data_IF_119750130179
#
_entry.id   IF_119750130179
#
_cell.length_a   1.000
_cell.length_b   1.000
_cell.length_c   1.000
_cell.angle_alpha   90.00
_cell.angle_beta   90.00
_cell.angle_gamma   90.00
#
_symmetry.space_group_name_H-M   'P 1'
#
loop_
_entity.id
_entity.type
_entity.pdbx_description
1 polymer ?
#
# COMPACT_ATOMS: atom_id res chain seq x y z
N UNK A 1 27.32 17.40 -18.61
CA UNK A 1 25.86 17.30 -18.13
C UNK A 1 24.70 16.49 -18.14
N UNK A 2 23.84 16.81 -17.06
CA UNK A 2 23.50 15.55 -16.93
C UNK A 2 21.95 15.32 -17.78
N UNK A 3 22.13 16.64 -18.64
CA UNK A 3 21.02 16.69 -19.74
C UNK A 3 21.57 15.85 -21.14
N UNK A 4 22.59 15.75 -20.83
CA UNK A 4 23.43 14.89 -22.38
C UNK A 4 22.94 13.85 -22.04
N UNK A 5 23.01 12.91 -20.71
CA UNK A 5 23.11 11.74 -20.63
C UNK A 5 21.89 11.28 -20.87
N UNK A 6 20.51 11.84 -20.01
CA UNK A 6 19.25 11.79 -20.67
C UNK A 6 18.90 12.06 -22.03
N UNK A 7 19.22 12.34 -22.81
CA UNK A 7 19.23 12.81 -24.40
C UNK A 7 19.90 11.71 -25.43
N UNK A 8 20.56 10.94 -24.55
CA UNK A 8 20.81 9.65 -25.00
C UNK A 8 20.34 8.53 -24.85
N UNK A 9 19.04 8.11 -24.48
CA UNK A 9 18.09 7.46 -23.68
C UNK A 9 18.01 6.79 -25.16
N UNK A 10 17.68 7.05 -26.35
CA UNK A 10 16.86 5.86 -27.45
C UNK A 10 18.51 5.29 -27.98
N UNK A 11 19.36 6.17 -27.73
CA UNK A 11 21.05 5.31 -28.62
C UNK A 11 21.41 4.56 -27.18
N UNK A 12 21.29 4.33 -25.81
CA UNK A 12 21.30 3.40 -25.04
C UNK A 12 20.13 2.44 -25.15
N UNK A 13 18.95 2.66 -25.34
CA UNK A 13 17.64 1.37 -25.22
C UNK A 13 18.18 0.88 -26.88
N UNK A 14 18.93 1.06 -27.82
CA UNK A 14 19.31 0.60 -28.97
C UNK A 14 20.14 -0.48 -28.99
N UNK A 15 21.78 0.08 -28.17
CA UNK A 15 22.54 -0.35 -27.80
C UNK A 15 22.60 -1.39 -26.66
N UNK A 16 21.38 -1.50 -26.28
CA UNK A 16 21.25 -2.73 -24.82
C UNK A 16 20.18 -3.60 -25.42
N UNK A 17 19.29 -3.18 -26.41
CA UNK A 17 18.59 -3.94 -27.34
C UNK A 17 17.35 -3.81 -25.97
N UNK A 18 17.15 -2.96 -25.19
CA UNK A 18 15.87 -3.20 -24.17
C UNK A 18 14.67 -2.33 -24.69
N UNK A 19 13.47 -3.09 -24.66
CA UNK A 19 11.83 -2.18 -24.86
C UNK A 19 12.10 -0.91 -24.40
N UNK A 20 12.67 -0.74 -23.42
CA UNK A 20 13.06 0.84 -22.09
C UNK A 20 13.61 0.99 -21.57
N UNK A 21 14.16 2.34 -20.37
CA UNK A 21 15.23 2.35 -19.92
C UNK A 21 14.26 3.15 -19.17
N UNK A 22 14.65 3.14 -17.71
CA UNK A 22 14.63 4.63 -17.02
C UNK A 22 15.86 5.16 -16.86
N UNK A 23 16.16 6.75 -16.36
CA UNK A 23 17.23 7.44 -16.14
C UNK A 23 16.93 8.37 -14.87
N UNK A 24 17.56 7.99 -14.17
CA UNK A 24 17.21 8.64 -12.65
C UNK A 24 18.85 9.78 -12.87
N UNK A 25 18.68 10.67 -12.91
CA UNK A 25 19.60 11.45 -12.73
C UNK A 25 19.37 12.73 -12.54
N UNK A 26 20.23 13.66 -11.07
CA UNK A 26 20.99 12.61 -10.15
C UNK A 26 20.45 10.95 -9.51
N UNK A 27 20.62 10.51 -8.83
CA UNK A 27 20.27 9.97 -7.51
C UNK A 27 19.87 10.39 -6.87
N UNK A 28 18.94 10.35 -6.15
CA UNK A 28 18.78 11.16 -4.46
C UNK A 28 19.90 10.82 -3.76
N UNK A 29 20.62 11.78 -2.65
CA UNK A 29 21.81 11.64 -2.05
C UNK A 29 23.25 11.04 -2.59
N UNK A 30 22.84 10.73 -4.04
CA UNK A 30 24.29 10.52 -4.47
C UNK A 30 24.49 11.18 -5.51
N UNK A 31 26.48 11.06 -5.95
CA UNK A 31 26.51 12.14 -6.89
C UNK A 31 26.89 11.05 -8.21
N UNK A 32 25.81 10.49 -8.65
CA UNK A 32 25.83 9.36 -9.75
C UNK A 32 24.32 9.30 -10.57
N UNK A 33 24.33 8.73 -11.67
CA UNK A 33 23.10 8.83 -13.01
C UNK A 33 23.03 7.36 -12.65
N UNK A 34 21.61 6.86 -12.57
CA UNK A 34 21.08 4.94 -12.24
C UNK A 34 20.64 5.14 -13.99
N UNK A 35 20.53 4.13 -14.60
CA UNK A 35 20.13 4.08 -15.36
C UNK A 35 19.73 2.78 -15.16
N UNK A 36 18.39 2.28 -15.43
CA UNK A 36 17.53 1.01 -15.36
C UNK A 36 16.98 0.02 -16.63
N UNK A 37 17.43 -0.91 -16.88
CA UNK A 37 16.99 -1.87 -17.74
C UNK A 37 16.26 -2.81 -17.08
N UNK A 38 15.16 -3.13 -17.84
CA UNK A 38 14.73 -4.16 -17.52
C UNK A 38 15.28 -5.55 -17.58
N UNK A 39 15.17 -6.27 -16.23
CA UNK A 39 15.67 -7.72 -17.07
C UNK A 39 15.31 -8.28 -17.95
N UNK A 40 16.17 -9.52 -18.94
CA UNK A 40 14.83 -10.18 -19.96
C UNK A 40 13.75 -11.31 -19.19
N UNK A 41 14.03 -11.24 -18.07
CA UNK A 41 12.95 -12.50 -17.63
C UNK A 41 13.13 -11.69 -16.33
N UNK A 42 11.56 -11.20 -16.03
CA UNK A 42 10.95 -10.55 -14.40
C UNK A 42 10.91 -11.84 -13.46
N UNK A 43 11.33 -11.55 -12.28
CA UNK A 43 11.28 -12.43 -11.03
C UNK A 43 10.12 -11.98 -10.66
N UNK A 44 9.25 -13.01 -10.46
CA UNK A 44 8.12 -13.01 -9.31
C UNK A 44 8.51 -12.71 -8.03
N UNK A 45 8.15 -11.79 -7.52
CA UNK A 45 8.27 -11.15 -5.89
C UNK A 45 7.01 -12.04 -5.48
N UNK A 46 7.30 -12.91 -4.72
CA UNK A 46 6.39 -13.91 -3.81
C UNK A 46 6.21 -12.96 -2.15
N UNK A 47 4.72 -12.91 -2.30
CA UNK A 47 4.01 -12.07 -1.17
C UNK A 47 4.89 -12.83 0.18
N UNK A 48 4.72 -14.47 0.19
CA UNK A 48 5.62 -15.18 1.48
C UNK A 48 6.68 -14.59 1.83
N UNK A 49 7.41 -14.41 1.01
CA UNK A 49 8.69 -13.65 0.90
C UNK A 49 8.90 -12.39 2.11
N UNK A 50 7.76 -11.59 1.46
CA UNK A 50 7.72 -10.19 2.70
C UNK A 50 7.38 -10.11 3.35
N UNK A 51 6.18 -11.17 3.86
CA UNK A 51 5.23 -10.90 5.01
C UNK A 51 6.40 -12.11 6.22
N UNK A 52 7.16 -13.03 5.63
CA UNK A 52 8.40 -13.86 6.25
C UNK A 52 9.70 -13.50 6.89
N UNK A 53 9.56 -11.97 6.13
CA UNK A 53 10.59 -11.24 6.08
C UNK A 53 10.45 -10.54 7.75
N UNK A 54 12.05 -10.37 8.47
CA UNK A 54 12.14 -10.47 9.61
C UNK A 54 11.29 -8.42 9.89
N UNK A 55 11.87 -7.68 8.70
CA UNK A 55 11.71 -6.26 9.06
C UNK A 55 10.48 -6.15 9.14
N UNK A 56 9.47 -7.26 8.49
CA UNK A 56 8.09 -7.09 8.37
C UNK A 56 7.55 -7.31 9.70
N UNK A 57 7.79 -8.39 10.27
CA UNK A 57 7.52 -8.94 11.63
C UNK A 57 8.11 -8.27 12.77
N UNK A 58 8.56 -7.58 12.76
CA UNK A 58 8.98 -6.60 13.81
C UNK A 58 8.66 -5.48 13.72
N UNK A 59 7.72 -5.02 12.54
CA UNK A 59 7.04 -3.74 12.44
C UNK A 59 5.96 -3.36 13.32
N UNK A 60 6.41 -2.23 14.22
CA UNK A 60 5.42 -2.32 15.22
C UNK A 60 3.49 -1.55 15.19
N UNK A 61 3.79 -1.06 13.83
CA UNK A 61 2.31 -1.02 13.75
C UNK A 61 1.70 -2.23 13.19
N UNK A 62 0.12 -2.50 13.33
CA UNK A 62 -0.69 -3.70 12.67
C UNK A 62 -1.27 -3.41 11.69
N UNK A 63 -0.74 -2.09 11.14
CA UNK A 63 -1.19 -1.92 9.66
C UNK A 63 -0.34 -1.32 8.82
N UNK A 64 0.50 -1.90 9.31
CA UNK A 64 1.90 -1.64 7.86
C UNK A 64 1.79 -2.87 7.43
N UNK A 65 1.76 -2.70 6.01
CA UNK A 65 1.81 -3.36 4.71
C UNK A 65 3.00 -3.75 3.93
N UNK A 66 3.84 -5.03 3.38
CA UNK A 66 4.36 -5.31 2.70
C UNK A 66 4.51 -4.67 1.03
N UNK A 67 5.17 -3.69 0.34
CA UNK A 67 4.39 -3.17 -0.73
C UNK A 67 5.28 -3.95 -1.96
N UNK A 68 6.72 -4.34 -1.48
CA UNK A 68 7.58 -5.36 -2.60
C UNK A 68 8.88 -5.14 -2.36
N UNK A 69 9.59 -5.50 -3.10
CA UNK A 69 11.20 -5.22 -3.28
C UNK A 69 11.37 -4.17 -3.69
N UNK A 70 12.54 -3.01 -3.42
CA UNK A 70 13.08 -2.43 -4.43
C UNK A 70 14.10 -2.95 -5.46
N UNK A 71 15.05 -2.53 -5.95
CA UNK A 71 16.36 -3.05 -7.35
C UNK A 71 16.85 -3.42 -6.38
N UNK A 72 17.27 -3.22 -4.98
CA UNK A 72 18.83 -3.80 -4.33
C UNK A 72 17.78 -5.11 -3.62
N UNK A 73 16.63 -5.50 -4.04
CA UNK A 73 15.93 -6.98 -3.49
C UNK A 73 15.39 -6.37 -2.18
N UNK A 74 15.85 -5.39 -1.12
CA UNK A 74 14.98 -5.38 -0.18
C UNK A 74 13.49 -4.93 0.15
N UNK A 75 13.09 -5.70 1.09
CA UNK A 75 11.93 -5.62 1.48
C UNK A 75 11.49 -4.30 1.38
N UNK A 76 10.27 -3.74 1.09
CA UNK A 76 9.86 -1.97 1.69
C UNK A 76 8.78 -2.56 2.06
N UNK A 77 8.54 -1.93 3.84
CA UNK A 77 7.50 -1.87 4.24
C UNK A 77 6.93 -0.55 4.40
N UNK A 78 5.36 0.03 4.22
CA UNK A 78 4.74 1.21 4.53
C UNK A 78 3.50 0.88 5.87
N UNK A 79 3.14 2.01 6.08
CA UNK A 79 2.27 2.27 7.32
C UNK A 79 1.03 2.97 6.91
N UNK A 80 -0.28 2.39 6.85
CA UNK A 80 -1.20 2.71 6.65
C UNK A 80 -1.57 4.07 7.51
N UNK A 81 -1.10 4.29 8.37
CA UNK A 81 -1.53 5.27 9.82
C UNK A 81 -0.87 6.53 9.93
N UNK A 82 0.53 6.48 8.45
CA UNK A 82 1.43 7.24 8.82
C UNK A 82 0.96 8.00 6.67
N UNK A 83 -0.55 7.42 6.49
CA UNK A 83 -0.48 7.67 5.33
C UNK A 83 -1.69 8.94 5.56
N UNK A 84 -2.38 8.44 6.04
CA UNK A 84 -3.95 8.29 6.73
C UNK A 84 -4.74 7.89 5.76
N UNK A 85 -4.70 8.67 4.39
CA UNK A 85 -5.00 8.32 3.19
C UNK A 85 -4.27 7.52 2.18
N UNK A 86 -4.72 6.89 1.16
CA UNK A 86 -3.61 5.93 -0.10
C UNK A 86 -5.19 5.86 -1.20
N UNK A 87 -4.01 6.78 -2.39
CA UNK A 87 -4.89 6.21 -3.72
C UNK A 87 -3.66 5.46 -4.69
N UNK A 88 -4.59 4.16 -4.73
CA UNK A 88 -3.49 3.59 -5.83
C UNK A 88 -4.23 2.77 -7.12
N UNK A 89 -3.37 3.69 -7.85
CA UNK A 89 -4.06 3.75 -9.71
C UNK A 89 -3.16 2.89 -10.50
N UNK A 90 -3.77 2.78 -11.49
CA UNK A 90 -2.76 1.83 -12.69
C UNK A 90 -3.97 1.74 -13.55
N UNK A 91 -3.25 1.49 -15.02
CA UNK A 91 -3.74 0.73 -16.15
C UNK A 91 -3.71 -0.82 -15.90
N UNK A 92 -4.75 -1.15 -16.68
CA UNK A 92 -5.21 -2.49 -16.44
C UNK A 92 -3.71 -3.57 -16.97
N UNK A 93 -3.54 -4.53 -16.03
CA UNK A 93 -2.44 -5.35 -15.88
C UNK A 93 -1.35 -4.53 -14.94
N UNK A 94 -1.42 -3.75 -14.83
CA UNK A 94 -0.32 -3.21 -14.08
C UNK A 94 -0.14 -3.56 -12.59
N UNK A 95 -1.22 -4.35 -11.78
CA UNK A 95 -1.00 -4.84 -10.33
C UNK A 95 -1.58 -4.01 -9.28
N UNK A 96 -2.44 -3.10 -9.93
CA UNK A 96 -3.40 -2.37 -8.78
C UNK A 96 -3.99 -3.30 -7.85
N UNK A 97 -4.99 -4.93 -8.41
CA UNK A 97 -5.83 -5.60 -7.74
C UNK A 97 -4.43 -6.59 -6.75
N UNK A 98 -3.34 -6.30 -6.99
CA UNK A 98 -2.30 -7.25 -6.25
C UNK A 98 -1.65 -6.29 -5.17
N UNK A 99 -1.54 -4.84 -5.61
CA UNK A 99 -0.96 -3.78 -4.85
C UNK A 99 -2.37 -4.06 -3.31
N UNK A 100 -3.65 -3.93 -3.51
CA UNK A 100 -4.66 -3.62 -2.89
C UNK A 100 -5.15 -5.00 -2.34
N UNK A 101 -4.60 -6.60 -2.94
CA UNK A 101 -4.81 -7.90 -1.72
C UNK A 101 -3.78 -8.13 -0.90
N UNK A 102 -2.07 -7.41 -1.76
CA UNK A 102 -1.20 -7.37 -0.76
C UNK A 102 -1.17 -6.62 0.28
N UNK A 103 -2.12 -5.40 0.69
CA UNK A 103 -2.42 -4.64 1.54
C UNK A 103 -2.92 -5.24 2.62
N UNK A 104 -4.39 -5.80 2.05
CA UNK A 104 -5.03 -6.66 3.05
C UNK A 104 -4.73 -7.46 3.77
N UNK A 105 -3.73 -8.61 2.81
CA UNK A 105 -3.45 -9.70 3.20
C UNK A 105 -2.52 -9.35 4.94
N UNK A 106 -1.68 -8.67 4.15
CA UNK A 106 -0.19 -7.82 5.22
C UNK A 106 -1.24 -7.33 6.44
N UNK A 107 -2.13 -6.61 6.54
CA UNK A 107 -3.00 -6.43 7.59
C UNK A 107 -3.36 -7.53 8.38
N UNK A 108 -4.20 -8.56 7.44
CA UNK A 108 -4.84 -9.62 8.49
C UNK A 108 -3.76 -10.94 8.75
N UNK A 109 -2.60 -10.92 8.19
CA UNK A 109 -1.29 -11.35 8.54
C UNK A 109 -0.93 -11.01 10.09
N UNK A 110 -0.76 -9.66 10.00
CA UNK A 110 -0.44 -8.78 11.11
C UNK A 110 -1.23 -8.33 12.30
N UNK A 111 -2.47 -8.44 11.74
CA UNK A 111 -3.86 -7.75 13.14
C UNK A 111 -4.57 -8.69 13.48
N UNK A 112 -5.00 -8.77 14.76
CA UNK A 112 -6.08 -9.56 15.01
C UNK A 112 -7.33 -8.77 14.65
N UNK A 113 -8.83 -9.28 14.38
CA UNK A 113 -9.96 -8.43 14.34
C UNK A 113 -10.81 -8.05 15.25
N UNK A 114 -9.97 -7.78 16.80
CA UNK A 114 -10.05 -6.94 17.72
C UNK A 114 -9.28 -5.65 17.59
N UNK A 115 -8.01 -5.66 17.12
CA UNK A 115 -7.11 -4.63 16.81
C UNK A 115 -7.11 -3.83 15.55
N UNK A 116 -7.79 -4.42 14.61
CA UNK A 116 -8.21 -3.88 13.27
C UNK A 116 -9.65 -4.17 12.88
N UNK A 117 -10.48 -3.61 12.10
CA UNK A 117 -11.55 -4.09 11.68
C UNK A 117 -11.71 -2.87 10.29
N UNK A 118 -12.07 -3.77 9.28
CA UNK A 118 -12.32 -3.64 8.22
C UNK A 118 -13.76 -3.26 7.21
N UNK A 119 -13.88 -2.11 6.49
CA UNK A 119 -15.40 -1.62 5.68
C UNK A 119 -14.67 -1.88 4.31
N UNK A 120 -15.03 -2.96 3.45
CA UNK A 120 -14.85 -3.17 1.91
C UNK A 120 -16.14 -3.27 0.71
N UNK A 121 -15.55 -1.84 0.30
CA UNK A 121 -16.97 -1.41 -0.68
C UNK A 121 -16.20 -2.15 -2.11
N UNK A 122 -17.03 -2.53 -2.64
CA UNK A 122 -16.27 -3.47 -4.28
C UNK A 122 -17.73 -2.88 -5.07
N UNK A 123 -18.36 -2.03 -6.10
CA UNK A 123 -18.89 -1.81 -6.85
C UNK A 123 -19.00 -2.61 -7.97
N UNK A 124 -18.10 -3.31 -8.75
CA UNK A 124 -17.54 -3.67 -9.62
C UNK A 124 -17.65 -5.18 -9.27
N UNK A 125 -17.58 -6.08 -7.68
CA UNK A 125 -18.06 -7.04 -7.49
C UNK A 125 -16.92 -7.94 -7.66
N UNK A 126 -15.48 -7.69 -8.26
CA UNK A 126 -14.14 -8.43 -8.89
C UNK A 126 -13.74 -8.71 -7.64
N UNK A 127 -13.25 -7.45 -7.10
CA UNK A 127 -11.79 -7.50 -6.73
C UNK A 127 -11.82 -7.86 -4.70
N UNK A 128 -12.66 -7.81 -4.28
CA UNK A 128 -12.79 -7.91 -2.55
C UNK A 128 -13.95 -9.54 -2.24
N UNK A 129 -14.73 -9.73 -3.18
CA UNK A 129 -15.53 -10.57 -3.19
C UNK A 129 -14.69 -11.83 -1.92
N UNK A 130 -13.86 -12.60 -2.24
CA UNK A 130 -12.81 -13.60 -1.60
C UNK A 130 -12.85 -12.92 -0.21
N UNK A 131 -12.64 -11.68 0.39
CA UNK A 131 -12.67 -11.06 1.96
C UNK A 131 -14.22 -11.12 2.61
N UNK A 132 -15.05 -11.86 1.66
CA UNK A 132 -16.30 -12.30 2.24
C UNK A 132 -16.19 -12.95 3.73
N UNK A 133 -17.17 -12.59 4.84
CA UNK A 133 -17.28 -13.27 5.92
C UNK A 133 -15.88 -13.69 6.95
N UNK A 134 -14.83 -12.79 6.73
CA UNK A 134 -13.16 -12.53 7.09
C UNK A 134 -14.26 -11.88 9.00
N UNK A 135 -13.56 -12.41 9.77
CA UNK A 135 -14.05 -11.77 11.13
C UNK A 135 -13.76 -9.98 11.32
N UNK A 136 -12.46 -9.95 10.30
CA UNK A 136 -12.19 -8.31 10.26
C UNK A 136 -13.23 -7.10 9.50
N UNK A 137 -14.23 -7.87 9.38
CA UNK A 137 -15.29 -7.14 8.53
C UNK A 137 -16.23 -6.60 9.66
N UNK A 138 -16.18 -5.04 9.59
CA UNK A 138 -17.41 -4.53 10.55
C UNK A 138 -18.84 -5.61 9.70
N UNK A 139 -18.69 -4.75 8.24
CA UNK A 139 -19.98 -5.17 7.74
C UNK A 139 -19.66 -6.10 6.70
N UNK A 140 -20.69 -7.13 6.21
CA UNK A 140 -20.37 -7.56 4.75
C UNK A 140 -19.59 -6.93 3.59
N UNK A 141 -18.80 -7.28 2.30
CA UNK A 141 -18.24 -6.57 1.37
C UNK A 141 -19.81 -5.75 0.74
N UNK A 142 -19.37 -4.75 0.68
CA UNK A 142 -20.58 -3.70 0.27
C UNK A 142 -20.21 -3.57 -1.06
N UNK A 143 -21.51 -4.11 -1.92
CA UNK A 143 -21.22 -4.19 -4.20
C UNK A 143 -22.29 -3.26 -4.01
N UNK A 144 -23.41 -2.46 -3.41
CA UNK A 144 -24.73 -1.73 -3.66
C UNK A 144 -24.11 -0.19 -3.76
N UNK A 145 -24.20 0.80 -4.28
CA UNK A 145 -24.09 2.06 -4.42
C UNK A 145 -24.60 3.01 -3.09
N UNK A 146 -25.76 2.47 -2.76
CA UNK A 146 -26.69 3.04 -2.15
C UNK A 146 -25.97 2.80 -0.49
N UNK A 147 -25.98 1.76 -0.36
CA UNK A 147 -25.41 0.66 0.97
C UNK A 147 -23.70 1.46 0.94
N UNK A 148 -23.46 1.92 -0.03
CA UNK A 148 -21.63 2.31 -0.20
C UNK A 148 -21.83 3.85 0.63
N UNK A 149 -22.93 4.70 0.10
CA UNK A 149 -22.94 5.71 0.82
C UNK A 149 -23.39 5.98 2.27
N UNK A 150 -24.51 4.92 2.73
CA UNK A 150 -24.55 4.56 4.24
C UNK A 150 -23.15 3.95 5.64
N UNK A 151 -22.77 2.95 4.38
CA UNK A 151 -21.57 2.83 5.44
C UNK A 151 -20.35 3.63 5.85
N UNK A 152 -20.68 5.17 4.37
CA UNK A 152 -19.24 6.05 4.52
C UNK A 152 -20.11 6.78 5.07
N UNK A 153 -21.36 7.44 5.57
CA UNK A 153 -21.91 8.36 6.37
C UNK A 153 -21.92 7.74 7.82
N UNK A 154 -22.06 5.97 8.02
CA UNK A 154 -21.80 5.67 9.47
C UNK A 154 -20.43 5.67 9.94
N UNK A 155 -19.37 5.74 8.60
CA UNK A 155 -18.19 6.12 9.33
C UNK A 155 -17.42 7.36 9.53
N UNK A 156 -18.02 8.14 9.07
CA UNK A 156 -18.19 9.76 9.20
C UNK A 156 -18.97 9.80 11.10
N UNK A 157 -19.51 9.00 10.74
CA UNK A 157 -20.56 9.40 12.47
C UNK A 157 -19.75 9.01 13.31
N UNK A 158 -18.88 7.79 13.26
CA UNK A 158 -17.88 6.92 14.52
C UNK A 158 -17.07 8.26 14.19
N UNK A 159 -16.75 8.61 13.06
CA UNK A 159 -15.65 9.37 13.72
C UNK A 159 -15.60 10.75 14.14
N UNK A 160 -16.96 11.65 14.24
CA UNK A 160 -17.14 12.32 14.86
C UNK A 160 -17.48 12.05 16.30
N UNK A 161 -17.80 11.04 16.88
CA UNK A 161 -18.37 10.18 18.24
C UNK A 161 -16.62 10.57 18.89
N UNK A 162 -15.44 9.36 18.14
CA UNK A 162 -14.11 9.65 18.74
C UNK A 162 -13.55 10.30 18.83
N UNK A 163 -14.32 11.91 17.68
CA UNK A 163 -13.18 13.28 18.16
C UNK A 163 -14.19 13.38 19.36
N UNK A 164 -15.28 13.31 19.78
CA UNK A 164 -16.16 13.81 21.25
C UNK A 164 -15.26 13.27 22.27
N UNK A 165 -15.05 12.01 22.43
CA UNK A 165 -14.30 11.13 23.04
C UNK A 165 -13.23 11.93 23.39
N UNK A 166 -11.98 12.07 22.25
CA UNK A 166 -11.05 12.76 22.84
C UNK A 166 -10.82 13.87 22.64
N UNK A 167 -12.06 15.05 23.03
CA UNK A 167 -12.43 16.27 23.58
C UNK A 167 -12.84 15.95 25.33
N UNK A 168 -13.41 14.99 25.79
CA UNK A 168 -13.88 15.01 26.62
C UNK A 168 -12.95 14.04 27.32
N UNK A 169 -11.56 13.87 26.89
CA UNK A 169 -10.73 13.63 27.51
C UNK A 169 -9.28 14.42 27.78
N UNK A 170 -9.66 15.42 26.73
CA UNK A 170 -8.05 16.47 26.59
C UNK A 170 -7.28 15.54 25.97
N UNK A 171 -7.50 14.66 25.09
CA UNK A 171 -6.47 13.70 24.24
C UNK A 171 -6.75 14.29 22.97
N UNK A 172 -5.46 14.64 22.12
CA UNK A 172 -5.36 15.33 20.93
C UNK A 172 -5.09 14.09 20.02
N UNK A 173 -5.09 12.53 20.08
CA UNK A 173 -4.84 11.32 19.83
C UNK A 173 -4.71 10.04 20.22
N UNK A 174 -5.04 9.47 19.87
CA UNK A 174 -5.56 7.79 20.16
C UNK A 174 -4.10 7.48 21.15
N UNK A 175 -3.01 7.39 20.39
CA UNK A 175 -1.85 6.83 21.68
C UNK A 175 -1.98 8.15 22.46
N UNK A 176 -2.44 9.18 22.46
CA UNK A 176 -2.56 9.96 23.56
C UNK A 176 -3.91 9.42 25.11
N UNK A 177 -4.88 9.08 24.28
CA UNK A 177 -5.85 8.15 25.27
C UNK A 177 -5.48 7.42 25.69
N UNK A 178 -4.75 5.93 24.99
CA UNK A 178 -4.30 5.00 26.03
C UNK A 178 -3.23 5.70 26.91
N UNK A 179 -2.34 6.44 27.41
CA UNK A 179 -1.65 6.88 28.05
C UNK A 179 -2.64 7.32 29.62
N UNK A 180 -3.67 7.62 29.50
CA UNK A 180 -4.43 7.77 29.92
C UNK A 180 -5.34 6.90 30.79
#
# INVERSE_FOLDING_TARGET
KVSKIVGLSDDIKLNLAAPDIRIEAPIPGKAAVGIEVPNKTNQVVMFRDLIENNDFKRFSSNIAFAVGKNLAGKVIISDIAKMPHLLIAGATGSGKSVCINTLIMSILYKASPNDVKLIMIDPKVVELSTYQGIPHLLIPVVTDPKQASSALNWAVMEMGDRYKKFADVNAVSYTHLRAH
#
